data_IF_645153232338
#
_entry.id   IF_645153232338
#
_cell.length_a   1.000
_cell.length_b   1.000
_cell.length_c   1.000
_cell.angle_alpha   90.00
_cell.angle_beta   90.00
_cell.angle_gamma   90.00
#
_symmetry.space_group_name_H-M   'P 1'
#
loop_
_entity.id
_entity.type
_entity.pdbx_description
1 polymer ?
#
# COMPACT_ATOMS: atom_id res chain seq x y z
N UNK A 1 -37.10 -12.33 3.86
CA UNK A 1 -35.81 -12.64 3.37
C UNK A 1 -35.68 -11.42 3.13
N UNK A 2 -34.46 -10.82 2.90
CA UNK A 2 -33.78 -9.78 2.00
C UNK A 2 -33.39 -10.37 0.90
N UNK A 3 -33.49 -9.56 -0.07
CA UNK A 3 -32.86 -10.30 -1.91
C UNK A 3 -31.23 -9.48 -1.58
N UNK A 4 -30.44 -11.00 -1.95
CA UNK A 4 -29.08 -9.94 -1.74
C UNK A 4 -28.84 -9.01 -2.87
N UNK A 5 -28.20 -7.95 -2.21
CA UNK A 5 -28.01 -6.40 -3.31
C UNK A 5 -26.98 -7.13 -4.00
N UNK A 6 -27.35 -6.86 -5.23
CA UNK A 6 -26.39 -7.51 -6.53
C UNK A 6 -25.37 -6.35 -6.56
N UNK A 7 -25.41 -5.06 -6.22
CA UNK A 7 -24.14 -4.61 -6.04
C UNK A 7 -22.79 -4.52 -4.62
N UNK A 8 -23.37 -5.98 -3.84
CA UNK A 8 -21.99 -6.33 -3.12
C UNK A 8 -20.83 -6.83 -3.42
N UNK A 9 -19.73 -6.13 -3.35
CA UNK A 9 -18.44 -6.79 -4.27
C UNK A 9 -17.66 -7.36 -2.93
N UNK A 10 -17.73 -8.99 -3.71
CA UNK A 10 -16.81 -9.97 -3.20
C UNK A 10 -15.39 -9.61 -2.92
N UNK A 11 -14.60 -10.33 -2.17
CA UNK A 11 -13.26 -10.47 -2.16
C UNK A 11 -12.77 -11.84 -2.70
N UNK A 12 -12.08 -11.45 -4.03
CA UNK A 12 -11.36 -12.54 -4.64
C UNK A 12 -9.70 -12.96 -3.63
N UNK A 13 -9.50 -14.09 -3.04
CA UNK A 13 -8.63 -13.97 -1.88
C UNK A 13 -7.49 -14.54 -2.74
N UNK A 14 -7.02 -14.95 -3.73
CA UNK A 14 -6.06 -14.96 -4.54
C UNK A 14 -5.87 -13.95 -4.92
N UNK A 15 -6.21 -13.26 -5.60
CA UNK A 15 -6.00 -11.72 -6.10
C UNK A 15 -5.28 -10.79 -4.93
N UNK A 16 -6.28 -10.74 -4.02
CA UNK A 16 -6.14 -10.30 -2.65
C UNK A 16 -4.52 -10.33 -2.24
N UNK A 17 -4.14 -11.28 -2.09
CA UNK A 17 -3.21 -11.92 -1.27
C UNK A 17 -2.05 -11.79 -2.37
N UNK A 18 -2.25 -11.58 -3.60
CA UNK A 18 -1.11 -11.35 -5.30
C UNK A 18 -1.29 -9.62 -4.53
N UNK A 19 -2.02 -8.66 -4.49
CA UNK A 19 -2.10 -7.38 -4.35
C UNK A 19 -1.25 -7.58 -3.26
N UNK A 20 -1.27 -7.87 -1.83
CA UNK A 20 -0.75 -7.34 -0.74
C UNK A 20 0.61 -8.13 -1.08
N UNK A 21 1.33 -8.94 -1.84
CA UNK A 21 2.47 -9.42 -1.77
C UNK A 21 3.31 -7.79 -2.72
N UNK A 22 2.63 -7.33 -3.73
CA UNK A 22 3.08 -6.93 -4.31
C UNK A 22 3.09 -5.52 -4.35
N UNK A 23 2.03 -4.92 -2.93
CA UNK A 23 2.27 -3.86 -2.42
C UNK A 23 3.16 -4.01 -1.16
N UNK A 24 4.04 -4.99 -0.55
CA UNK A 24 4.95 -5.32 0.64
C UNK A 24 6.27 -5.57 -0.66
N UNK A 25 6.45 -5.55 -2.05
CA UNK A 25 7.10 -6.07 -2.23
C UNK A 25 7.83 -4.58 -3.00
N UNK A 26 6.88 -3.27 -3.53
CA UNK A 26 6.66 -2.18 -3.28
C UNK A 26 7.54 -1.31 -2.23
N UNK A 27 7.19 -1.51 -1.16
CA UNK A 27 7.63 -0.77 -0.31
C UNK A 27 8.96 -1.62 0.61
N UNK A 28 9.21 -2.50 0.10
CA UNK A 28 10.72 -2.87 0.09
C UNK A 28 11.23 -2.44 -0.84
N UNK A 29 10.65 -2.21 -2.14
CA UNK A 29 12.43 -1.64 -3.03
C UNK A 29 12.28 0.05 -2.67
N UNK A 30 11.32 0.71 -2.26
CA UNK A 30 11.32 2.37 -2.08
C UNK A 30 12.17 2.67 -0.33
N UNK A 31 12.25 1.26 0.06
CA UNK A 31 13.34 1.83 1.79
C UNK A 31 14.31 3.05 1.41
N UNK A 32 15.09 2.22 0.26
CA UNK A 32 16.82 2.70 0.05
C UNK A 32 16.28 3.89 -0.60
N UNK A 33 15.15 5.00 -1.07
CA UNK A 33 14.95 5.95 -1.58
C UNK A 33 13.76 7.28 -0.82
N UNK A 34 13.30 6.42 0.19
CA UNK A 34 13.07 7.51 1.14
C UNK A 34 14.03 8.51 1.78
N UNK A 35 15.22 8.23 2.24
CA UNK A 35 16.28 8.96 2.84
C UNK A 35 16.43 10.10 1.72
N UNK A 36 17.19 9.85 1.01
CA UNK A 36 16.47 10.66 -0.20
C UNK A 36 16.05 11.84 -0.21
N UNK A 37 14.57 11.27 -0.90
CA UNK A 37 13.71 12.21 -0.89
C UNK A 37 13.04 13.14 0.12
N UNK A 38 13.49 12.62 1.51
CA UNK A 38 13.07 13.08 2.77
C UNK A 38 14.67 14.32 2.75
N UNK A 39 15.44 14.27 2.34
CA UNK A 39 16.73 15.33 3.01
C UNK A 39 16.39 16.58 2.67
N UNK A 40 15.70 16.76 2.04
CA UNK A 40 15.06 18.25 1.57
C UNK A 40 14.07 18.95 3.00
N UNK A 41 14.23 17.72 3.64
CA UNK A 41 13.00 18.29 4.43
C UNK A 41 13.46 18.55 6.17
N UNK A 42 12.65 19.67 6.83
CA UNK A 42 13.25 20.12 8.47
C UNK A 42 12.50 19.16 9.37
N UNK A 43 13.37 18.90 10.64
CA UNK A 43 12.58 18.62 11.34
C UNK A 43 11.44 18.72 12.07
N UNK A 44 11.02 20.05 11.80
CA UNK A 44 10.11 20.80 12.14
C UNK A 44 8.56 20.18 11.21
N UNK A 45 9.04 19.88 9.89
CA UNK A 45 7.92 19.50 9.46
C UNK A 45 7.97 17.85 9.08
N UNK A 46 8.70 16.90 10.08
CA UNK A 46 8.19 15.43 10.68
C UNK A 46 7.31 15.77 11.66
N UNK A 47 7.80 16.63 12.72
CA UNK A 47 7.19 16.77 14.02
C UNK A 47 5.54 17.09 13.66
N UNK A 48 5.01 18.11 12.38
CA UNK A 48 4.24 18.47 12.33
C UNK A 48 3.17 17.54 11.56
N UNK A 49 3.88 16.96 10.70
CA UNK A 49 3.84 15.87 10.29
C UNK A 49 3.23 14.30 10.99
N UNK A 50 3.83 14.07 12.20
CA UNK A 50 3.67 13.42 12.89
C UNK A 50 2.00 13.19 13.86
N UNK A 51 2.24 15.03 14.03
CA UNK A 51 0.86 15.77 14.77
C UNK A 51 -0.51 15.17 13.95
N UNK A 52 -0.08 15.85 12.61
CA UNK A 52 -1.15 15.45 11.45
C UNK A 52 -1.55 14.03 11.26
N UNK A 53 -0.30 12.64 11.47
CA UNK A 53 -0.94 11.62 11.42
C UNK A 53 -1.39 11.27 12.35
N UNK A 54 -1.38 11.87 13.86
CA UNK A 54 -2.07 11.41 15.13
C UNK A 54 -3.71 11.93 15.12
N UNK A 55 -3.93 13.37 14.65
CA UNK A 55 -5.22 13.53 14.16
C UNK A 55 -5.95 12.64 13.35
N UNK A 56 -5.15 13.00 11.88
CA UNK A 56 -5.94 12.13 10.95
C UNK A 56 -6.13 10.61 11.14
N UNK A 57 -5.40 9.77 12.11
CA UNK A 57 -5.93 8.63 12.43
C UNK A 57 -6.59 8.71 13.69
N UNK A 58 -6.80 9.45 14.56
CA UNK A 58 -7.96 9.66 15.35
C UNK A 58 -8.98 9.78 14.68
N UNK A 59 -9.66 10.61 13.95
CA UNK A 59 -10.54 11.25 13.20
C UNK A 59 -11.17 9.71 11.97
N UNK A 60 -10.46 9.26 11.58
CA UNK A 60 -10.41 7.81 10.75
C UNK A 60 -11.37 6.91 11.76
N UNK A 61 -10.54 6.81 13.14
CA UNK A 61 -11.03 5.50 13.99
C UNK A 61 -12.23 6.17 14.28
N UNK A 62 -13.05 7.57 14.59
CA UNK A 62 -14.20 7.63 14.66
C UNK A 62 -15.38 7.18 13.48
N UNK A 63 -15.19 7.17 12.54
CA UNK A 63 -15.50 6.70 11.46
C UNK A 63 -15.96 4.93 10.94
N UNK A 64 -15.18 4.40 11.70
CA UNK A 64 -15.45 3.41 11.59
C UNK A 64 -16.06 2.51 11.58
N UNK A 65 -17.41 2.86 12.09
CA UNK A 65 -18.80 1.66 12.08
C UNK A 65 -19.11 2.26 10.49
N UNK A 66 -18.95 3.08 9.52
CA UNK A 66 -19.65 3.66 8.37
C UNK A 66 -18.53 2.88 7.57
N UNK A 67 -17.13 2.99 7.66
CA UNK A 67 -15.64 2.57 6.96
C UNK A 67 -15.90 0.72 6.87
N UNK A 68 -16.11 0.21 7.60
CA UNK A 68 -16.20 -1.35 7.98
C UNK A 68 -16.78 -1.94 7.00
N UNK A 69 -16.86 -1.69 5.20
CA UNK A 69 -17.67 -2.58 4.35
C UNK A 69 -16.36 -2.93 3.20
N UNK A 70 -16.51 -3.64 2.33
CA UNK A 70 -16.14 -4.18 0.91
C UNK A 70 -15.51 -2.88 0.08
N UNK A 71 -17.17 -1.88 0.22
CA UNK A 71 -17.17 -1.10 -1.07
C UNK A 71 -15.89 -0.06 -0.21
N UNK A 72 -16.10 0.52 0.95
CA UNK A 72 -14.87 1.52 1.65
C UNK A 72 -13.77 0.63 1.43
N UNK A 73 -13.91 -0.35 1.79
CA UNK A 73 -12.20 -0.99 2.01
C UNK A 73 -11.77 -0.62 0.44
N UNK A 74 -12.20 -1.27 -0.66
CA UNK A 74 -11.70 -0.96 -1.61
C UNK A 74 -11.18 0.56 -2.22
N UNK A 75 -12.40 1.23 -1.87
CA UNK A 75 -12.07 2.99 -2.58
C UNK A 75 -11.02 2.99 -1.61
N UNK A 76 -10.33 3.40 -0.72
CA UNK A 76 -9.53 3.38 0.48
C UNK A 76 -8.28 2.98 0.26
N UNK A 77 -8.37 2.16 -0.28
CA UNK A 77 -7.00 1.08 -0.68
C UNK A 77 -6.13 1.45 -2.12
N UNK A 78 -7.59 1.89 -2.67
CA UNK A 78 -7.75 2.51 -4.41
C UNK A 78 -7.16 4.05 -4.26
N UNK A 79 -7.55 4.84 -3.05
CA UNK A 79 -6.98 6.23 -3.08
C UNK A 79 -5.76 5.98 -2.74
N UNK A 80 -5.24 5.25 -2.04
CA UNK A 80 -3.92 4.83 -1.27
C UNK A 80 -2.84 4.82 -2.35
N UNK A 81 -3.31 3.62 -3.23
CA UNK A 81 -2.34 3.50 -4.50
C UNK A 81 -2.34 4.69 -5.18
N UNK A 82 -3.24 5.38 -5.63
CA UNK A 82 -3.19 6.62 -6.65
C UNK A 82 -2.46 7.80 -5.71
N UNK A 83 -2.56 7.81 -4.53
CA UNK A 83 -1.53 8.75 -4.48
C UNK A 83 0.36 8.16 -4.27
N UNK A 84 0.21 6.95 -3.73
CA UNK A 84 1.74 6.31 -4.08
C UNK A 84 2.07 6.57 -5.37
N UNK A 85 1.19 6.39 -6.76
CA UNK A 85 1.68 6.19 -8.29
C UNK A 85 1.63 7.94 -8.32
N UNK A 86 0.65 8.99 -7.52
CA UNK A 86 1.15 10.44 -8.00
C UNK A 86 2.71 10.46 -7.72
N UNK A 87 3.33 10.19 -6.25
CA UNK A 87 4.52 10.35 -5.80
C UNK A 87 5.48 9.84 -6.82
N UNK A 88 5.63 8.68 -7.23
CA UNK A 88 6.21 7.81 -8.05
C UNK A 88 6.56 8.53 -9.50
N UNK A 89 5.22 8.77 -9.84
CA UNK A 89 5.46 10.22 -11.25
C UNK A 89 5.88 11.30 -10.98
N UNK A 90 5.63 12.10 -9.58
CA UNK A 90 6.39 12.92 -9.69
C UNK A 90 7.77 13.33 -9.50
N UNK A 91 8.26 12.27 -8.80
CA UNK A 91 9.50 11.62 -8.88
C UNK A 91 10.47 11.56 -10.26
N UNK A 92 9.53 10.87 -11.39
CA UNK A 92 9.98 10.71 -12.39
C UNK A 92 9.95 12.36 -13.08
N UNK A 93 8.93 13.56 -12.84
CA UNK A 93 8.73 14.17 -13.49
C UNK A 93 9.44 15.36 -13.28
N UNK A 94 9.64 16.23 -11.98
CA UNK A 94 10.49 16.77 -11.47
C UNK A 94 11.25 16.91 -10.64
N UNK A 95 12.33 17.76 -10.50
CA UNK A 95 13.60 17.50 -9.47
C UNK A 95 13.31 17.01 -7.87
N UNK A 96 14.41 16.42 -7.59
CA UNK A 96 14.13 16.28 -5.97
C UNK A 96 14.34 17.35 -5.25
N UNK A 97 13.12 17.94 -5.13
CA UNK A 97 13.70 19.65 -4.29
C UNK A 97 12.54 19.90 -2.97
N UNK A 98 12.25 20.56 -1.81
CA UNK A 98 11.42 20.54 -1.04
C UNK A 98 9.83 20.73 -1.29
N UNK A 99 9.17 21.25 -2.19
CA UNK A 99 8.26 20.95 -2.88
C UNK A 99 7.53 19.52 -2.97
N UNK A 100 8.53 18.56 -3.98
CA UNK A 100 8.07 17.26 -4.59
C UNK A 100 8.66 16.44 -2.96
N UNK A 101 9.22 16.71 -2.16
CA UNK A 101 9.82 16.05 -0.99
C UNK A 101 8.54 16.01 0.06
N UNK A 102 7.85 17.34 0.05
CA UNK A 102 6.82 17.31 1.14
C UNK A 102 5.52 17.03 0.58
N UNK A 103 5.03 17.01 -0.64
CA UNK A 103 4.06 16.26 -1.39
C UNK A 103 4.94 14.66 -1.29
N UNK A 104 5.44 14.39 -1.42
CA UNK A 104 5.57 12.82 -0.98
C UNK A 104 5.41 12.30 0.41
N UNK A 105 6.28 13.44 1.24
CA UNK A 105 5.85 12.95 2.70
C UNK A 105 4.56 13.08 3.39
N UNK A 106 3.79 13.95 2.83
CA UNK A 106 2.14 14.39 2.96
C UNK A 106 1.10 12.79 2.63
N UNK A 107 1.99 12.30 1.33
CA UNK A 107 1.38 11.38 0.73
C UNK A 107 1.19 9.59 1.78
N UNK A 108 2.86 9.76 2.04
CA UNK A 108 3.26 8.59 3.49
C UNK A 108 1.74 9.04 4.20
N UNK A 109 1.92 10.01 5.36
CA UNK A 109 1.18 10.58 6.34
C UNK A 109 0.12 10.46 6.27
N UNK A 110 -0.70 10.39 4.81
CA UNK A 110 -1.97 10.22 4.39
C UNK A 110 -1.94 8.11 4.28
N UNK A 111 -1.17 8.07 3.84
CA UNK A 111 -1.18 6.48 4.00
C UNK A 111 -1.15 5.91 5.04
N UNK A 112 0.08 5.84 6.04
CA UNK A 112 -0.39 5.74 7.25
C UNK A 112 -1.62 5.59 7.90
N UNK A 113 -2.24 6.90 7.86
CA UNK A 113 -3.40 7.65 8.78
C UNK A 113 -5.00 6.43 8.09
N UNK A 114 -4.61 5.95 6.93
CA UNK A 114 -5.53 4.89 6.51
C UNK A 114 -4.67 3.55 7.20
N UNK A 115 -3.26 3.25 7.27
CA UNK A 115 -3.11 1.45 7.64
C UNK A 115 -4.10 1.05 8.55
N UNK A 116 -4.13 1.43 9.63
CA UNK A 116 -4.71 0.83 10.79
C UNK A 116 -6.15 0.58 10.40
N UNK A 117 -7.11 1.76 9.82
CA UNK A 117 -8.23 1.16 9.24
C UNK A 117 -8.24 -0.37 8.09
N UNK A 118 -7.13 0.05 7.58
CA UNK A 118 -6.95 -1.18 6.18
C UNK A 118 -6.79 -2.98 6.81
N UNK A 119 -5.62 -2.54 7.85
CA UNK A 119 -5.22 -4.15 8.74
C UNK A 119 -6.60 -4.35 9.39
N UNK A 120 -7.41 -3.43 9.91
CA UNK A 120 -8.79 -4.04 10.66
C UNK A 120 -9.78 -4.60 9.93
N UNK A 121 -9.67 -3.67 8.64
CA UNK A 121 -10.48 -3.97 7.37
C UNK A 121 -10.00 -5.85 6.90
N UNK A 122 -8.79 -5.75 6.67
CA UNK A 122 -8.24 -7.33 6.15
C UNK A 122 -8.28 -8.19 7.28
N UNK A 123 -8.33 -8.14 8.73
CA UNK A 123 -8.49 -9.07 10.02
C UNK A 123 -10.27 -9.08 10.32
N UNK A 124 -11.36 -8.41 9.91
CA UNK A 124 -12.68 -8.39 9.87
C UNK A 124 -13.32 -9.15 8.78
N UNK A 125 -12.60 -8.87 7.68
CA UNK A 125 -13.40 -9.01 6.17
C UNK A 125 -12.75 -10.36 6.08
N UNK A 126 -11.72 -10.90 6.03
CA UNK A 126 -11.13 -12.36 6.22
C UNK A 126 -11.12 -13.19 6.89
N UNK A 127 -12.36 -13.95 7.57
CA UNK A 127 -12.61 -14.55 8.98
C UNK A 127 -11.59 -15.72 8.90
N UNK A 128 -11.04 -16.21 7.83
CA UNK A 128 -10.43 -17.84 8.48
C UNK A 128 -8.81 -17.37 8.43
N UNK A 129 -8.71 -17.88 9.38
CA UNK A 129 -7.31 -18.15 10.46
C UNK A 129 -6.08 -18.37 8.88
N UNK A 130 -6.29 -19.03 8.26
CA UNK A 130 -5.39 -20.10 7.38
C UNK A 130 -5.12 -18.90 6.32
N UNK A 131 -6.47 -18.35 5.62
CA UNK A 131 -6.29 -17.14 4.33
C UNK A 131 -5.53 -16.29 5.47
N UNK A 132 -5.40 -15.76 6.52
CA UNK A 132 -4.59 -14.60 7.22
C UNK A 132 -3.54 -15.04 7.02
N UNK A 133 -2.95 -16.27 7.84
CA UNK A 133 -1.44 -16.94 7.52
C UNK A 133 -0.68 -16.12 6.14
N UNK A 134 -1.30 -17.06 5.25
CA UNK A 134 -1.15 -16.99 4.18
C UNK A 134 -0.44 -15.58 3.73
N UNK A 135 -1.79 -14.85 3.84
CA UNK A 135 -1.23 -12.73 3.62
C UNK A 135 -0.50 -12.51 4.25
N UNK A 136 0.19 -12.93 5.59
CA UNK A 136 0.74 -12.37 6.23
C UNK A 136 2.32 -13.08 5.77
N UNK A 137 2.20 -14.43 5.23
CA UNK A 137 3.31 -14.81 4.72
C UNK A 137 4.34 -13.96 2.90
N UNK A 138 2.66 -13.92 2.47
CA UNK A 138 2.88 -13.25 1.96
C UNK A 138 3.58 -11.62 1.51
N UNK A 139 3.07 -11.03 2.72
CA UNK A 139 3.39 -9.95 2.28
C UNK A 139 4.81 -9.73 3.11
N UNK A 140 5.44 -10.85 3.74
CA UNK A 140 6.82 -10.81 4.60
C UNK A 140 7.57 -11.62 3.29
N UNK A 141 7.13 -12.46 2.23
CA UNK A 141 7.85 -12.16 1.34
C UNK A 141 8.30 -11.25 0.22
N UNK A 142 6.89 -10.29 0.05
CA UNK A 142 7.45 -9.84 -0.92
C UNK A 142 8.28 -8.39 -0.40
N UNK A 143 8.22 -7.85 0.97
CA UNK A 143 9.24 -7.25 1.41
C UNK A 143 10.61 -7.69 1.58
N UNK A 144 10.95 -8.81 1.84
CA UNK A 144 12.31 -9.61 1.75
C UNK A 144 12.52 -9.51 0.14
N UNK A 145 11.85 -9.92 -0.36
CA UNK A 145 12.13 -9.43 -1.81
C UNK A 145 12.11 -8.54 -2.61
N UNK A 146 11.18 -7.16 -2.01
CA UNK A 146 11.63 -6.11 -2.92
C UNK A 146 13.14 -5.18 -2.13
N UNK A 147 13.32 -5.74 -0.81
CA UNK A 147 14.57 -5.07 -0.02
C UNK A 147 15.44 -5.48 -0.84
N UNK A 148 15.94 -6.90 -0.43
CA UNK A 148 17.47 -7.74 -1.88
C UNK A 148 17.02 -6.80 -2.97
N UNK A 149 15.92 -6.58 -3.80
CA UNK A 149 15.66 -6.22 -5.28
C UNK A 149 16.21 -5.07 -5.06
N UNK A 150 15.90 -4.29 -3.95
CA UNK A 150 17.01 -2.68 -3.81
C UNK A 150 17.85 -2.58 -3.77
N UNK A 151 18.62 -3.32 -2.87
CA UNK A 151 20.25 -3.76 -2.41
C UNK A 151 20.97 -3.98 -4.18
N UNK A 152 20.10 -5.03 -4.46
CA UNK A 152 20.81 -5.83 -6.01
C UNK A 152 20.83 -4.42 -6.67
N UNK A 153 19.89 -3.77 -6.69
CA UNK A 153 19.81 -2.76 -8.09
C UNK A 153 20.45 -1.69 -7.75
N UNK A 154 20.63 -1.07 -6.60
CA UNK A 154 21.26 -0.09 -6.22
C UNK A 154 23.74 -0.43 -6.72
N UNK A 155 23.47 -1.64 -5.83
CA UNK A 155 24.20 -3.06 -6.02
C UNK A 155 25.30 -2.45 -7.31
N UNK A 156 24.16 -2.87 -8.57
CA UNK A 156 24.44 -3.17 -10.19
C UNK A 156 24.73 -1.83 -10.63
N UNK A 157 23.83 -0.70 -9.78
CA UNK A 157 24.21 0.72 -10.74
C UNK A 157 25.63 1.32 -10.15
N UNK A 158 25.51 1.41 -8.86
CA UNK A 158 27.09 1.40 -8.51
C UNK A 158 28.46 1.16 -8.96
N UNK A 159 28.58 -0.50 -9.13
CA UNK A 159 29.62 -1.37 -9.83
C UNK A 159 29.74 -1.33 -11.06
N UNK A 160 28.83 -1.45 -11.90
CA UNK A 160 28.58 -1.72 -13.07
C UNK A 160 28.11 -0.28 -14.00
N UNK A 161 27.60 0.55 -14.28
CA UNK A 161 27.03 1.40 -14.19
C UNK A 161 27.57 2.92 -13.81
N UNK A 162 28.45 3.06 -13.21
CA UNK A 162 29.19 4.07 -12.22
C UNK A 162 28.54 5.22 -11.64
N UNK A 163 27.14 4.65 -11.79
CA UNK A 163 26.35 5.80 -11.24
C UNK A 163 26.17 6.01 -9.53
N UNK A 164 27.20 7.02 -9.29
CA UNK A 164 27.45 7.54 -8.00
C UNK A 164 26.62 8.49 -7.37
N UNK A 165 25.64 9.26 -8.68
CA UNK A 165 24.59 10.81 -7.70
C UNK A 165 23.44 9.58 -7.70
N UNK A 166 23.44 9.74 -5.94
CA UNK A 166 22.33 8.91 -5.57
C UNK A 166 20.41 9.81 -5.62
N UNK A 167 20.62 10.45 -6.61
CA UNK A 167 19.34 11.26 -7.02
C UNK A 167 18.81 10.79 -8.43
N UNK A 168 19.97 10.05 -9.33
CA UNK A 168 19.87 9.46 -10.22
C UNK A 168 19.62 8.23 -10.06
N UNK A 169 20.00 7.21 -8.66
CA UNK A 169 19.69 5.83 -8.37
C UNK A 169 18.45 6.11 -8.22
N UNK A 170 17.72 7.09 -7.27
CA UNK A 170 16.54 7.31 -6.77
C UNK A 170 15.40 7.23 -8.15
N UNK A 171 15.93 8.14 -9.00
CA UNK A 171 14.73 8.27 -10.27
C UNK A 171 15.07 6.85 -10.87
N UNK A 172 16.19 6.43 -11.25
CA UNK A 172 16.50 4.91 -11.84
C UNK A 172 15.31 4.05 -11.63
N UNK A 173 15.43 3.94 -9.72
CA UNK A 173 14.26 2.90 -9.32
C UNK A 173 13.10 3.54 -9.13
N UNK A 174 12.41 4.59 -9.56
CA UNK A 174 11.53 5.03 -9.84
C UNK A 174 10.22 4.06 -11.19
N UNK A 175 11.56 3.83 -12.12
CA UNK A 175 10.82 3.47 -13.04
C UNK A 175 10.19 2.07 -12.58
N UNK A 176 11.03 1.11 -12.16
CA UNK A 176 10.55 -0.04 -11.45
C UNK A 176 9.43 0.17 -10.75
N UNK A 177 9.72 1.05 -9.87
CA UNK A 177 8.57 1.16 -9.01
C UNK A 177 7.09 1.63 -9.15
N UNK A 178 7.24 2.26 -10.68
CA UNK A 178 6.17 2.53 -11.58
C UNK A 178 5.30 1.30 -12.27
N UNK A 179 6.27 0.26 -12.67
CA UNK A 179 5.69 -0.94 -13.48
C UNK A 179 5.10 -1.72 -11.83
N UNK A 180 5.66 -1.64 -10.47
CA UNK A 180 5.26 -2.56 -9.48
C UNK A 180 4.05 -2.17 -9.66
N UNK A 181 3.66 -0.65 -9.25
CA UNK A 181 2.57 0.18 -9.08
C UNK A 181 1.32 0.26 -9.57
N UNK A 182 1.80 -0.45 -11.24
CA UNK A 182 0.82 -0.74 -11.85
C UNK A 182 0.38 -2.50 -11.68
N UNK A 183 1.14 -2.99 -11.24
CA UNK A 183 0.57 -4.50 -10.77
C UNK A 183 -0.08 -4.63 -9.79
N UNK A 184 -0.08 -3.52 -8.84
CA UNK A 184 -0.80 -3.51 -7.52
C UNK A 184 -1.74 -2.66 -8.11
N UNK A 185 -2.39 -2.00 -8.66
CA UNK A 185 -3.52 -1.64 -9.37
C UNK A 185 -3.85 -2.35 -9.72
N UNK A 186 -3.82 -3.36 -10.97
CA UNK A 186 -4.68 -4.34 -11.39
C UNK A 186 -4.81 -5.52 -10.48
N UNK A 187 -4.02 -6.08 -9.65
CA UNK A 187 -4.21 -6.83 -8.46
C UNK A 187 -5.66 -6.66 -7.65
N UNK A 188 -5.54 -5.69 -7.27
CA UNK A 188 -6.62 -4.78 -6.43
C UNK A 188 -7.83 -4.59 -7.05
N UNK A 189 -7.71 -4.13 -8.55
CA UNK A 189 -9.22 -4.48 -9.06
C UNK A 189 -9.39 -5.29 -9.04
N UNK A 190 -8.80 -6.05 -9.43
CA UNK A 190 -8.93 -7.89 -9.59
C UNK A 190 -9.87 -8.56 -8.56
N UNK A 191 -8.82 -7.79 -7.09
CA UNK A 191 -9.18 -8.29 -6.20
C UNK A 191 -11.17 -8.25 -5.51
N UNK A 192 -11.12 -7.10 -5.83
CA UNK A 192 -12.77 -6.65 -5.90
C UNK A 192 -13.80 -6.44 -6.95
N UNK A 193 -13.03 -7.01 -8.07
CA UNK A 193 -14.53 -7.20 -8.93
C UNK A 193 -15.06 -8.98 -9.34
N UNK A 194 -14.86 -9.71 -7.90
CA UNK A 194 -15.36 -10.92 -8.18
C UNK A 194 -16.86 -10.65 -7.48
N UNK A 195 -17.92 -12.13 -8.13
CA UNK A 195 -19.42 -11.63 -7.76
C UNK A 195 -19.01 -11.75 -5.36
N UNK A 196 -19.87 -11.29 -5.51
CA UNK A 196 -19.94 -11.64 -3.90
C UNK A 196 -19.68 -13.19 -3.49
N UNK A 197 -18.95 -13.57 -3.13
CA UNK A 197 -18.98 -15.27 -2.43
C UNK A 197 -20.17 -15.28 -1.54
N UNK A 198 -20.67 -16.25 -1.91
CA UNK A 198 -22.36 -16.91 -1.00
C UNK A 198 -21.34 -17.33 -0.04
N UNK A 199 -21.86 -17.01 1.24
CA UNK A 199 -21.28 -16.48 2.16
C UNK A 199 -22.59 -18.45 2.80
N UNK A 200 -22.79 -19.82 2.44
CA UNK A 200 -23.87 -20.99 2.60
C UNK A 200 -22.67 -21.13 3.87
N UNK A 201 -23.01 -20.71 5.03
CA UNK A 201 -22.50 -21.51 6.24
C UNK A 201 -24.07 -21.75 6.99
N UNK A 202 -24.21 -23.09 6.81
CA UNK A 202 -25.18 -23.52 7.68
C UNK A 202 -24.71 -23.13 8.91
N UNK A 203 -24.90 -22.77 10.25
CA UNK A 203 -24.73 -22.93 11.51
C UNK A 203 -25.28 -23.87 12.07
N UNK A 204 -24.53 -25.11 12.27
CA UNK A 204 -24.97 -26.43 12.70
C UNK A 204 -24.89 -26.14 14.62
N UNK A 205 -25.34 -25.43 14.84
CA UNK A 205 -25.47 -25.52 16.34
C UNK A 205 -26.06 -27.17 16.89
N UNK A 206 -24.69 -27.86 16.93
CA UNK A 206 -24.96 -29.14 17.66
C UNK A 206 -24.97 -28.93 19.44
N UNK A 207 -26.17 -29.16 20.30
CA UNK A 207 -26.21 -29.35 21.40
C UNK A 207 -24.97 -30.30 21.92
#
# INVERSE_FOLDING_TARGET
MASPNPSARGIDIGWFIAYKFWNSLFLGLSIGSVFVLYTPLSPTIFSAGGIGLAIGTLLIATQYRRLFNVNWFFRISLLVELFILAGVIGVLLYPIEQPLSLFIYLGYQFTFAFGSYLVRCETLLIPQDRRLTQLDIAKQAGYLAGMGGSWLFYTVLEQHWAVGDKTAQVVAIHWLLLAVEFAIITCLYRAFSGPAEKHDRPVTTSL
#
